data_IF_690481908879
#
_entry.id   IF_690481908879
#
_cell.length_a   1.000
_cell.length_b   1.000
_cell.length_c   1.000
_cell.angle_alpha   90.00
_cell.angle_beta   90.00
_cell.angle_gamma   90.00
#
_symmetry.space_group_name_H-M   'P 1'
#
loop_
_entity.id
_entity.type
_entity.pdbx_description
1 polymer ?
#
# COMPACT_ATOMS: atom_id res chain seq x y z
N UNK A 1 11.84 -1.78 3.27
CA UNK A 1 10.39 -1.90 3.63
C UNK A 1 10.31 -3.45 3.91
N UNK A 2 9.77 -3.76 5.56
CA UNK A 2 9.57 -5.11 5.61
C UNK A 2 8.57 -5.42 4.80
N UNK A 3 8.39 -7.04 5.00
CA UNK A 3 7.29 -8.20 4.32
C UNK A 3 5.92 -7.71 4.59
N UNK A 4 5.35 -7.19 6.04
CA UNK A 4 4.21 -6.81 5.72
C UNK A 4 3.79 -5.50 5.08
N UNK A 5 4.76 -4.50 4.96
CA UNK A 5 4.24 -3.31 4.55
C UNK A 5 2.89 -3.54 3.10
N UNK A 6 3.74 -4.26 2.64
CA UNK A 6 2.61 -4.29 1.19
C UNK A 6 0.86 -4.60 1.82
N UNK A 7 0.70 -5.55 2.84
CA UNK A 7 -0.40 -5.91 3.24
C UNK A 7 -0.76 -4.86 3.81
N UNK A 8 -0.06 -4.25 4.66
CA UNK A 8 -1.06 -2.63 5.58
C UNK A 8 -0.92 -1.86 4.86
N UNK A 9 -0.15 -1.82 3.66
CA UNK A 9 -1.00 -0.89 2.31
C UNK A 9 -1.91 -0.89 1.77
N UNK A 10 -2.35 -2.40 1.69
CA UNK A 10 -3.78 -2.89 1.02
C UNK A 10 -4.48 -2.84 2.32
N UNK A 11 -4.73 -2.89 3.23
CA UNK A 11 -5.46 -2.63 4.11
C UNK A 11 -5.81 -1.01 4.27
N UNK A 12 -5.13 -0.19 4.15
CA UNK A 12 -5.53 1.40 3.62
C UNK A 12 -5.76 1.84 2.58
N UNK A 13 -5.71 1.18 1.49
CA UNK A 13 -6.37 1.22 0.18
C UNK A 13 -7.72 0.48 0.46
N UNK A 14 -7.84 -0.33 1.18
CA UNK A 14 -9.23 -0.68 1.11
C UNK A 14 -10.20 0.68 1.79
N UNK A 15 -9.80 0.62 3.21
CA UNK A 15 -10.07 1.98 4.11
C UNK A 15 -10.52 3.17 3.72
N UNK A 16 -9.46 3.51 2.11
CA UNK A 16 -10.07 4.39 1.55
C UNK A 16 -10.98 4.15 0.92
N UNK A 17 -10.93 3.32 0.26
CA UNK A 17 -12.53 2.79 -0.96
C UNK A 17 -13.77 3.05 -0.02
N UNK A 18 -13.48 2.39 1.16
CA UNK A 18 -15.12 2.65 2.20
C UNK A 18 -15.14 3.25 2.47
N UNK A 19 -13.91 4.55 3.03
CA UNK A 19 -14.23 5.97 3.88
C UNK A 19 -14.61 6.86 2.83
N UNK A 20 -13.83 6.66 1.27
CA UNK A 20 -14.48 8.34 0.42
C UNK A 20 -15.13 7.79 -0.90
N UNK A 21 -14.87 6.40 -0.96
CA UNK A 21 -15.56 5.75 -2.18
C UNK A 21 -14.66 6.11 -3.42
N UNK A 22 -13.71 6.64 -3.38
CA UNK A 22 -12.71 6.57 -4.41
C UNK A 22 -12.37 5.37 -4.60
N UNK A 23 -12.42 4.68 -6.19
CA UNK A 23 -11.66 3.54 -6.45
C UNK A 23 -10.58 3.58 -7.34
N UNK A 24 -9.62 2.54 -7.05
CA UNK A 24 -8.56 2.57 -7.66
C UNK A 24 -8.60 1.94 -9.18
N UNK A 25 -8.22 2.91 -9.98
CA UNK A 25 -8.14 2.88 -11.50
C UNK A 25 -6.49 3.41 -12.57
N UNK A 26 -7.11 2.85 -13.33
CA UNK A 26 -5.27 3.03 -14.49
C UNK A 26 -4.99 4.45 -14.27
N UNK A 27 -5.73 5.38 -13.75
CA UNK A 27 -4.61 7.25 -13.39
C UNK A 27 -4.16 7.57 -12.23
N UNK A 28 -4.80 6.39 -10.99
CA UNK A 28 -4.46 7.04 -9.77
C UNK A 28 -3.47 5.49 -8.93
N UNK A 29 -3.39 4.56 -9.56
CA UNK A 29 -3.61 3.54 -8.81
C UNK A 29 -2.09 3.85 -8.46
N UNK A 30 -1.16 4.53 -9.07
CA UNK A 30 0.68 4.49 -8.36
C UNK A 30 0.71 5.88 -7.98
N UNK A 31 0.15 6.69 -7.60
CA UNK A 31 0.10 7.58 -6.50
C UNK A 31 -0.85 6.77 -5.08
N UNK A 32 -2.03 6.35 -5.25
CA UNK A 32 -2.72 6.11 -4.05
C UNK A 32 -1.60 4.60 -3.78
N UNK A 33 -1.12 3.66 -4.14
CA UNK A 33 -0.02 2.85 -3.67
C UNK A 33 1.08 3.20 -2.82
N UNK A 34 1.63 4.07 -4.06
CA UNK A 34 2.70 4.64 -3.25
C UNK A 34 2.51 5.17 -1.76
N UNK A 35 1.54 6.31 -1.92
CA UNK A 35 1.65 7.06 -0.33
C UNK A 35 1.14 6.05 0.55
N UNK A 36 0.04 4.55 0.15
CA UNK A 36 -0.29 4.06 1.52
C UNK A 36 1.38 3.41 1.45
N UNK A 37 2.13 2.84 0.98
CA UNK A 37 3.03 1.98 1.24
C UNK A 37 4.38 2.88 2.28
N UNK A 38 4.23 4.67 1.63
CA UNK A 38 5.04 5.32 2.66
C UNK A 38 4.53 5.61 3.93
N UNK A 39 2.99 5.55 4.04
CA UNK A 39 2.55 5.33 5.39
C UNK A 39 2.78 4.14 6.18
N UNK A 40 2.22 3.00 5.64
CA UNK A 40 2.58 2.02 5.84
C UNK A 40 4.19 1.61 6.79
N UNK A 41 4.79 1.68 5.74
CA UNK A 41 6.01 1.42 6.11
C UNK A 41 6.53 2.72 7.53
N UNK A 42 5.99 3.84 7.25
CA UNK A 42 6.28 4.78 8.67
C UNK A 42 5.54 4.38 10.14
N UNK A 43 4.70 3.67 9.72
CA UNK A 43 4.00 3.16 10.98
C UNK A 43 4.48 1.89 11.41
N UNK A 44 4.97 1.07 10.68
CA UNK A 44 5.12 -0.44 10.80
C UNK A 44 6.76 -0.64 11.25
N UNK A 45 7.82 -0.19 10.37
CA UNK A 45 9.20 -0.01 10.49
C UNK A 45 10.19 0.79 11.47
N UNK A 46 10.64 0.36 12.21
CA UNK A 46 11.02 0.82 12.93
C UNK A 46 12.20 2.08 12.72
N UNK A 47 12.73 1.98 11.37
CA UNK A 47 13.94 2.55 10.70
C UNK A 47 13.43 2.78 9.22
N UNK A 48 11.89 3.31 9.39
CA UNK A 48 11.66 4.07 8.04
C UNK A 48 11.77 5.22 7.37
N UNK A 49 11.77 5.50 6.10
CA UNK A 49 12.51 6.61 4.75
C UNK A 49 11.28 7.69 5.27
N UNK A 50 12.06 8.64 5.48
CA UNK A 50 11.95 10.13 5.56
C UNK A 50 11.52 10.51 3.88
N UNK A 51 10.30 11.33 3.74
CA UNK A 51 9.87 11.67 2.65
C UNK A 51 10.58 12.10 1.54
N UNK A 52 12.43 12.88 2.30
CA UNK A 52 12.85 13.14 1.02
C UNK A 52 13.89 12.52 0.66
N UNK A 53 13.83 11.08 1.00
CA UNK A 53 14.29 9.78 0.34
C UNK A 53 13.37 9.43 -1.13
N UNK A 54 12.55 9.55 -1.20
CA UNK A 54 11.66 8.80 -2.32
C UNK A 54 11.80 9.82 -3.94
N UNK A 55 11.95 10.85 -4.33
CA UNK A 55 12.01 11.65 -5.26
C UNK A 55 14.16 11.38 -5.20
N UNK A 56 15.19 10.44 -4.89
CA UNK A 56 16.02 10.14 -5.06
C UNK A 56 15.98 8.56 -5.84
N UNK A 57 14.82 8.00 -5.55
CA UNK A 57 14.49 6.67 -6.20
C UNK A 57 13.70 6.81 -7.51
N UNK A 58 12.30 7.96 -7.30
CA UNK A 58 11.54 8.02 -8.25
C UNK A 58 11.16 9.49 -8.66
N UNK A 59 11.89 9.45 -10.03
CA UNK A 59 12.49 10.52 -11.16
C UNK A 59 10.72 11.56 -10.88
N UNK A 60 9.82 10.64 -11.10
CA UNK A 60 8.60 11.09 -11.32
C UNK A 60 7.79 12.10 -10.10
N UNK A 61 8.56 11.49 -8.99
CA UNK A 61 8.10 12.33 -7.68
C UNK A 61 8.55 13.91 -7.01
N UNK A 62 8.39 14.32 -6.63
CA UNK A 62 8.82 15.71 -6.11
C UNK A 62 8.57 15.41 -4.35
N UNK A 63 9.40 16.24 -3.47
CA UNK A 63 9.14 16.10 -2.12
C UNK A 63 7.88 16.71 -1.68
N UNK A 64 7.56 17.76 -2.56
CA UNK A 64 6.56 18.45 -2.05
C UNK A 64 5.21 17.82 -2.36
N UNK A 65 4.80 16.95 -3.27
CA UNK A 65 4.19 16.23 -4.21
C UNK A 65 3.92 15.23 -2.87
N UNK A 66 5.07 14.23 -2.36
CA UNK A 66 4.66 13.51 -1.76
C UNK A 66 4.18 13.67 -0.05
N UNK A 67 4.68 14.83 0.56
CA UNK A 67 4.64 15.49 1.52
C UNK A 67 2.82 16.00 1.54
N UNK A 68 2.47 16.47 0.14
CA UNK A 68 1.08 16.56 0.06
C UNK A 68 0.00 15.24 0.22
N UNK A 69 0.51 14.15 -0.85
CA UNK A 69 -0.33 13.27 -0.79
C UNK A 69 -0.17 12.22 0.47
N UNK A 70 0.95 12.41 1.38
CA UNK A 70 0.58 12.01 2.77
C UNK A 70 -0.39 12.50 3.54
N UNK A 71 -0.51 14.02 3.74
CA UNK A 71 -0.93 14.72 4.38
C UNK A 71 -2.21 14.54 4.30
N UNK A 72 -2.74 14.50 2.71
CA UNK A 72 -4.37 13.93 2.36
C UNK A 72 -5.45 12.71 2.39
N UNK A 73 -3.67 11.77 2.43
CA UNK A 73 -3.90 10.41 2.60
C UNK A 73 -4.57 10.24 4.39
N UNK A 74 -3.73 10.93 5.41
CA UNK A 74 -3.57 11.08 6.56
C UNK A 74 -5.00 11.51 7.15
N UNK A 75 -4.89 13.25 6.67
CA UNK A 75 -6.00 13.89 6.92
C UNK A 75 -7.72 13.40 6.47
N UNK A 76 -7.69 13.31 5.45
CA UNK A 76 -9.21 13.15 4.75
C UNK A 76 -9.42 12.33 3.85
N UNK A 77 -8.49 10.71 4.25
CA UNK A 77 -8.97 9.43 3.87
C UNK A 77 -8.97 8.51 4.72
N UNK A 78 -8.09 8.68 5.47
CA UNK A 78 -7.73 7.59 6.99
C UNK A 78 -8.65 8.20 8.20
N UNK A 79 -8.14 9.31 7.98
CA UNK A 79 -8.77 10.04 9.54
C UNK A 79 -7.73 9.43 10.64
N UNK A 80 -6.53 9.65 10.18
CA UNK A 80 -5.75 8.57 11.37
C UNK A 80 -6.15 7.31 12.06
N UNK A 81 -6.54 6.55 11.32
CA UNK A 81 -7.13 5.10 11.52
C UNK A 81 -5.67 4.58 11.01
N UNK A 82 -5.11 4.46 11.70
CA UNK A 82 -3.82 3.49 11.08
C UNK A 82 -3.61 2.29 11.81
N UNK A 83 -4.09 1.88 12.75
CA UNK A 83 -4.15 0.87 13.86
C UNK A 83 -4.80 -0.39 13.37
N UNK A 84 -4.03 -1.20 13.19
CA UNK A 84 -4.12 -2.56 12.26
C UNK A 84 -4.31 -3.59 13.49
N UNK A 85 -5.74 -4.54 13.52
CA UNK A 85 -5.95 -5.38 14.20
C UNK A 85 -4.94 -6.38 13.47
N UNK A 86 -4.48 -7.39 14.75
CA UNK A 86 -4.12 -9.36 14.42
C UNK A 86 -5.03 -9.51 13.63
N UNK A 87 -6.14 -9.82 13.39
CA UNK A 87 -7.53 -10.53 12.70
C UNK A 87 -7.70 -9.68 11.68
N UNK A 88 -8.00 -8.52 11.35
CA UNK A 88 -7.62 -7.62 9.85
C UNK A 88 -6.10 -8.05 8.71
N UNK A 89 -5.24 -7.76 9.43
CA UNK A 89 -3.52 -8.19 9.14
C UNK A 89 -4.15 -9.69 8.33
N UNK A 90 -4.51 -10.87 9.40
CA UNK A 90 -4.45 -12.24 8.77
C UNK A 90 -5.37 -12.13 8.26
N UNK A 91 -6.50 -11.58 7.84
CA UNK A 91 -7.63 -11.78 6.56
C UNK A 91 -6.91 -11.77 5.40
N UNK A 92 -6.17 -10.30 5.21
CA UNK A 92 -5.44 -9.46 3.93
C UNK A 92 -4.37 -10.67 3.96
N UNK A 93 -3.41 -11.39 4.54
CA UNK A 93 -2.30 -12.30 4.27
C UNK A 93 -2.80 -13.17 3.55
N UNK A 94 -3.93 -14.35 3.73
CA UNK A 94 -4.63 -15.08 3.55
C UNK A 94 -4.98 -14.91 2.48
N UNK A 95 -5.71 -13.97 1.92
CA UNK A 95 -6.06 -13.61 0.69
C UNK A 95 -5.15 -13.62 -0.28
N UNK A 96 -4.16 -12.61 0.05
CA UNK A 96 -3.12 -12.71 -1.00
C UNK A 96 -1.71 -14.09 -0.79
N UNK A 97 -2.12 -14.91 -0.14
CA UNK A 97 -1.49 -15.90 -0.03
C UNK A 97 -2.32 -16.83 -1.10
N UNK A 98 -3.10 -17.02 -1.16
CA UNK A 98 -4.00 -17.56 -1.74
C UNK A 98 -3.87 -17.64 -3.49
N UNK A 99 -4.27 -15.75 -3.28
CA UNK A 99 -3.89 -15.64 -4.63
C UNK A 99 -2.25 -15.98 -5.03
N UNK A 100 -1.36 -15.94 -4.45
CA UNK A 100 0.12 -16.19 -4.96
C UNK A 100 -0.30 -17.38 -5.26
N UNK A 101 -0.58 -18.36 -4.61
CA UNK A 101 -0.47 -19.68 -5.02
C UNK A 101 -1.56 -20.31 -6.18
N UNK A 102 -2.26 -19.38 -6.53
CA UNK A 102 -3.26 -19.56 -7.54
C UNK A 102 -2.05 -19.32 -8.64
N UNK A 103 -2.02 -18.00 -8.73
CA UNK A 103 -1.09 -17.42 -9.92
C UNK A 103 0.21 -18.59 -10.14
N UNK A 104 1.00 -18.77 -8.88
CA UNK A 104 1.86 -20.08 -9.29
C UNK A 104 1.65 -20.70 -9.55
N UNK A 105 0.46 -21.47 -9.52
CA UNK A 105 0.14 -22.97 -10.66
C UNK A 105 -0.32 -22.57 -11.61
N UNK A 106 -0.80 -21.41 -12.18
CA UNK A 106 -1.11 -20.89 -13.42
C UNK A 106 -0.08 -20.96 -14.30
N UNK A 107 1.34 -20.04 -13.52
CA UNK A 107 2.84 -19.95 -14.23
C UNK A 107 3.10 -21.20 -14.99
N UNK A 108 3.04 -22.61 -13.56
CA UNK A 108 3.64 -24.17 -13.98
C UNK A 108 2.73 -24.52 -15.46
N UNK A 109 1.37 -24.41 -15.55
CA UNK A 109 0.81 -25.08 -16.22
C UNK A 109 0.72 -24.34 -17.71
N UNK A 110 1.37 -22.94 -17.73
CA UNK A 110 2.04 -22.37 -18.99
C UNK A 110 3.33 -22.69 -19.37
N UNK A 111 4.12 -23.14 -18.92
CA UNK A 111 5.28 -23.66 -18.94
C UNK A 111 5.50 -24.74 -19.07
N UNK A 112 4.65 -25.72 -18.89
CA UNK A 112 4.28 -27.08 -19.49
C UNK A 112 4.05 -27.58 -20.78
N UNK A 113 2.93 -26.43 -21.72
CA UNK A 113 2.75 -26.64 -22.84
C UNK A 113 3.37 -25.73 -23.90
#
# INVERSE_FOLDING_TARGET
MENEVPIIALIYIERILFKTGILVNKFNWKRILLVCMCVASKVWDDDSLENVHFPKVMSDVSLGMINQLEQILLDLFLEYDLVIKGSEYAKYYFVLRTLADEMRNQSLSNEEQ
#
